data_IF_036114475120
#
_entry.id   IF_036114475120
#
_cell.length_a   1.000
_cell.length_b   1.000
_cell.length_c   1.000
_cell.angle_alpha   90.00
_cell.angle_beta   90.00
_cell.angle_gamma   90.00
#
_symmetry.space_group_name_H-M   'P 1'
#
loop_
_entity.id
_entity.type
_entity.pdbx_description
1 polymer ?
#
# COMPACT_ATOMS: atom_id res chain seq x y z
N UNK A 1 -5.63 -21.14 -7.81
CA UNK A 1 -4.45 -19.79 -6.77
C UNK A 1 -5.60 -18.62 -6.98
N UNK A 2 -6.13 -18.16 -6.01
CA UNK A 2 -7.20 -17.24 -5.61
C UNK A 2 -6.23 -16.02 -6.19
N UNK A 3 -7.31 -15.20 -6.75
CA UNK A 3 -7.21 -13.52 -7.43
C UNK A 3 -6.10 -12.76 -6.90
N UNK A 4 -5.08 -13.24 -5.69
CA UNK A 4 -4.43 -12.41 -5.09
C UNK A 4 -3.77 -11.00 -6.03
N UNK A 5 -3.77 -10.06 -5.91
CA UNK A 5 -3.42 -8.68 -6.79
C UNK A 5 -1.81 -8.75 -5.64
N UNK A 6 -1.44 -9.16 -4.66
CA UNK A 6 -0.30 -8.80 -3.79
C UNK A 6 -0.28 -8.90 -2.22
N UNK A 7 0.79 -9.21 -1.72
CA UNK A 7 0.41 -8.91 -0.67
C UNK A 7 0.18 -7.99 0.50
N UNK A 8 0.18 -7.15 -0.07
CA UNK A 8 -0.46 -5.97 1.04
C UNK A 8 -0.92 -4.68 -0.37
N UNK A 9 -1.78 -4.40 0.49
CA UNK A 9 -2.58 -3.22 -0.49
C UNK A 9 -2.80 -1.34 0.37
N UNK A 10 -1.85 -0.78 -0.45
CA UNK A 10 -2.07 0.36 -0.12
C UNK A 10 -3.73 1.49 -0.07
N UNK A 11 -4.15 1.56 0.32
CA UNK A 11 -5.55 2.37 -0.02
C UNK A 11 -5.38 3.96 0.52
N UNK A 12 -4.41 4.68 1.09
CA UNK A 12 -4.50 6.04 2.00
C UNK A 12 -2.99 6.44 2.22
N UNK A 13 -2.35 7.57 1.39
CA UNK A 13 -1.65 8.04 2.53
C UNK A 13 -2.03 9.20 3.19
N UNK A 14 -1.21 8.96 4.51
CA UNK A 14 -1.33 9.78 5.71
C UNK A 14 0.22 10.98 5.68
N UNK A 15 -0.36 12.39 5.02
CA UNK A 15 0.62 12.96 5.38
C UNK A 15 0.70 13.96 7.28
N UNK A 16 2.52 13.09 7.68
CA UNK A 16 2.47 13.87 9.02
C UNK A 16 3.17 15.29 9.27
N UNK A 17 2.22 16.32 9.07
CA UNK A 17 3.05 17.67 9.40
C UNK A 17 4.20 17.38 10.51
N UNK A 18 5.27 17.21 10.98
CA UNK A 18 6.03 17.50 11.41
C UNK A 18 7.67 18.71 10.82
N UNK A 19 8.55 18.69 11.59
CA UNK A 19 9.90 19.47 11.14
C UNK A 19 10.34 18.66 9.93
N UNK A 20 10.19 17.27 9.74
CA UNK A 20 10.36 16.69 8.27
C UNK A 20 9.30 15.63 7.83
N UNK A 21 8.79 15.97 6.79
CA UNK A 21 7.70 15.18 6.17
C UNK A 21 7.76 13.63 6.25
N UNK A 22 7.59 12.83 7.16
CA UNK A 22 6.76 11.78 7.13
C UNK A 22 5.51 11.00 6.83
N UNK A 23 5.51 10.21 5.97
CA UNK A 23 4.15 9.48 5.20
C UNK A 23 4.03 8.43 6.16
N UNK A 24 2.65 8.21 6.40
CA UNK A 24 2.05 6.90 6.60
C UNK A 24 1.49 6.23 5.51
N UNK A 25 1.26 5.14 5.43
CA UNK A 25 1.10 4.63 4.47
C UNK A 25 -0.45 3.39 5.59
N UNK A 26 -1.66 3.79 4.86
CA UNK A 26 -2.59 2.58 5.23
C UNK A 26 -2.66 1.63 4.19
N UNK A 27 -3.08 0.35 5.35
CA UNK A 27 -2.49 -0.94 4.20
C UNK A 27 -3.99 -1.85 4.89
N UNK A 28 -3.74 -3.23 4.17
CA UNK A 28 -4.62 -3.96 3.97
C UNK A 28 -4.00 -5.23 3.87
N UNK A 29 -4.04 -6.34 4.49
CA UNK A 29 -3.37 -7.79 3.42
C UNK A 29 -4.66 -8.09 2.45
N UNK A 30 -4.05 -8.67 1.96
CA UNK A 30 -4.59 -9.61 0.33
C UNK A 30 -4.86 -10.77 0.82
N UNK A 31 -5.27 -11.47 0.94
CA UNK A 31 -6.06 -13.06 1.03
C UNK A 31 -6.72 -13.45 0.02
N UNK A 32 -6.59 -12.91 -1.02
CA UNK A 32 -7.04 -13.03 -2.75
C UNK A 32 -8.63 -13.17 -2.46
N UNK A 33 -9.53 -13.90 -1.79
CA UNK A 33 -10.81 -13.76 -1.59
C UNK A 33 -11.25 -12.66 -0.28
N UNK A 34 -10.33 -12.08 0.32
CA UNK A 34 -10.82 -11.52 1.41
C UNK A 34 -9.67 -10.32 1.07
N UNK A 35 -9.97 -8.98 2.21
CA UNK A 35 -9.42 -7.78 2.28
C UNK A 35 -9.04 -7.54 3.64
N UNK A 36 -8.18 -8.15 4.49
CA UNK A 36 -7.69 -8.10 6.64
C UNK A 36 -7.21 -6.32 6.28
N UNK A 37 -8.29 -5.44 6.97
CA UNK A 37 -7.53 -4.41 7.08
C UNK A 37 -6.12 -4.49 8.31
N UNK A 38 -5.39 -4.21 8.27
CA UNK A 38 -3.97 -4.17 9.07
C UNK A 38 -3.62 -2.43 9.83
N UNK A 39 -4.07 -1.29 9.65
CA UNK A 39 -3.45 -0.34 10.02
C UNK A 39 -2.65 0.44 9.49
N UNK A 40 -1.63 1.48 9.88
CA UNK A 40 -0.66 2.57 9.45
C UNK A 40 0.40 2.26 9.83
N UNK A 41 1.25 2.60 8.89
CA UNK A 41 2.46 1.55 8.35
C UNK A 41 3.66 3.54 8.00
N UNK A 42 4.89 2.97 8.83
CA UNK A 42 5.36 4.12 7.90
C UNK A 42 6.28 4.04 6.88
N UNK A 43 6.83 5.08 5.79
CA UNK A 43 6.97 5.11 4.71
C UNK A 43 8.30 4.06 4.73
N UNK A 44 9.15 4.26 5.73
CA UNK A 44 10.40 3.45 6.04
C UNK A 44 10.08 2.02 6.34
N UNK A 45 9.19 1.67 6.82
CA UNK A 45 8.89 0.24 6.99
C UNK A 45 8.25 -0.18 5.66
N UNK A 46 7.33 -0.07 5.08
CA UNK A 46 7.19 -0.47 3.36
C UNK A 46 8.44 -0.33 2.62
N UNK A 47 8.91 0.34 2.59
CA UNK A 47 10.46 0.46 1.68
C UNK A 47 11.05 -0.87 2.26
N UNK A 48 11.24 -0.93 3.61
CA UNK A 48 12.05 -2.31 4.00
C UNK A 48 11.14 -3.47 3.71
N UNK A 49 9.98 -3.71 4.19
CA UNK A 49 9.09 -4.67 3.44
C UNK A 49 9.42 -4.99 1.81
N UNK A 50 9.30 -3.82 0.86
CA UNK A 50 9.26 -4.18 -0.23
C UNK A 50 10.70 -5.23 -0.24
N UNK A 51 12.23 -4.12 -0.19
CA UNK A 51 13.06 -4.65 -0.27
C UNK A 51 13.25 -6.34 -0.11
N UNK A 52 12.62 -6.74 1.13
CA UNK A 52 12.70 -7.82 1.76
C UNK A 52 11.63 -9.20 1.27
N UNK A 53 11.11 -8.56 0.00
CA UNK A 53 10.03 -9.31 -0.60
C UNK A 53 8.78 -9.52 -1.05
N UNK A 54 8.01 -9.03 0.05
CA UNK A 54 6.94 -8.93 -0.07
C UNK A 54 6.41 -7.78 -1.47
N UNK A 55 5.20 -8.64 -1.61
CA UNK A 55 4.48 -7.36 -2.94
C UNK A 55 3.44 -5.94 -2.77
N UNK A 56 3.49 -5.08 -3.34
CA UNK A 56 2.17 -4.41 -3.12
C UNK A 56 1.49 -3.55 -3.94
N UNK A 57 0.78 -3.53 -4.53
CA UNK A 57 0.08 -2.58 -4.85
C UNK A 57 -1.19 -1.47 -4.20
N UNK A 58 -1.26 -0.66 -5.07
CA UNK A 58 -2.35 0.43 -4.54
C UNK A 58 -3.59 -0.13 -4.94
N UNK A 59 -4.79 0.34 -3.97
CA UNK A 59 -6.12 0.36 -4.52
C UNK A 59 -7.02 1.06 -3.55
N UNK A 60 -8.17 0.95 -4.53
CA UNK A 60 -9.26 2.44 -4.35
C UNK A 60 -10.21 1.98 -4.41
N UNK A 61 -11.09 2.43 -3.14
CA UNK A 61 -12.68 1.82 -3.02
C UNK A 61 -13.22 2.93 -3.31
N UNK A 62 -14.40 2.40 -4.11
CA UNK A 62 -15.03 2.83 -4.69
C UNK A 62 -16.23 3.52 -3.59
N UNK A 63 -16.75 4.43 -3.03
CA UNK A 63 -17.38 5.13 -2.36
C UNK A 63 -18.88 5.03 -2.78
N UNK A 64 -19.26 4.45 -3.92
CA UNK A 64 -20.93 4.08 -4.23
C UNK A 64 -21.38 2.91 -3.55
N UNK A 65 -20.55 2.29 -3.91
CA UNK A 65 -20.68 0.48 -3.25
C UNK A 65 -19.87 -0.39 -2.39
N UNK A 66 -18.67 0.19 -1.86
CA UNK A 66 -17.61 -0.18 -1.24
C UNK A 66 -16.97 -1.12 -1.82
N UNK A 67 -17.21 -1.44 -3.31
CA UNK A 67 -16.30 -2.57 -3.90
C UNK A 67 -14.89 -1.69 -3.98
N UNK A 68 -13.38 -2.56 -4.15
CA UNK A 68 -12.35 -1.86 -4.65
C UNK A 68 -11.79 -2.87 -5.75
N UNK A 69 -11.14 -1.58 -6.30
CA UNK A 69 -10.51 -1.87 -7.59
C UNK A 69 -8.84 -1.92 -7.46
N UNK A 70 -8.10 -2.33 -8.10
CA UNK A 70 -6.79 -2.66 -8.36
C UNK A 70 -6.13 -1.61 -8.90
N UNK A 71 -5.13 -1.22 -8.45
CA UNK A 71 -4.27 0.05 -8.47
C UNK A 71 -2.83 -0.17 -9.73
N UNK A 72 -2.31 0.20 -9.49
CA UNK A 72 -0.45 0.20 -9.88
C UNK A 72 -0.02 -0.68 -9.09
N UNK A 73 1.01 -1.73 -9.22
CA UNK A 73 2.36 -2.08 -8.45
C UNK A 73 3.18 -1.16 -7.77
N UNK A 74 3.33 -1.43 -7.14
CA UNK A 74 4.78 -0.35 -6.18
C UNK A 74 5.81 -0.75 -6.05
N UNK A 75 6.50 -0.22 -6.83
CA UNK A 75 8.51 -0.06 -6.09
C UNK A 75 9.12 0.81 -6.04
N UNK A 76 9.76 0.59 -5.77
CA UNK A 76 11.30 1.44 -5.70
C UNK A 76 11.56 2.40 -6.36
N UNK A 77 11.59 3.18 -6.48
CA UNK A 77 12.24 4.38 -7.45
C UNK A 77 14.04 4.50 -7.35
N UNK A 78 14.55 4.00 -8.00
CA UNK A 78 16.02 5.26 -7.76
C UNK A 78 16.10 6.40 -7.92
N UNK A 79 16.82 6.93 -6.82
CA UNK A 79 16.77 8.70 -6.24
C UNK A 79 17.59 9.30 -7.14
N UNK A 80 17.05 9.03 -8.87
CA UNK A 80 17.91 9.55 -9.95
C UNK A 80 17.18 10.14 -10.82
N UNK A 81 15.72 9.84 -11.08
CA UNK A 81 15.22 10.59 -12.18
C UNK A 81 13.53 11.08 -11.47
N UNK A 82 13.80 12.36 -11.22
CA UNK A 82 13.05 13.39 -10.94
C UNK A 82 13.62 14.90 -11.18
#
# INVERSE_FOLDING_TARGET
MEDKWADYLIYEVVSIQRKRASFRFRLAIDNGHAVDERGEYLRDDVVSAIKNGPTFVTVFQNPANGDWTRGDRVFLARGNDI
#
